data_IF_759213171328
#
_entry.id   IF_759213171328
#
_cell.length_a   1.000
_cell.length_b   1.000
_cell.length_c   1.000
_cell.angle_alpha   90.00
_cell.angle_beta   90.00
_cell.angle_gamma   90.00
#
_symmetry.space_group_name_H-M   'P 1'
#
loop_
_entity.id
_entity.type
_entity.pdbx_description
1 polymer ?
#
# COMPACT_ATOMS: atom_id res chain seq x y z
N UNK A 1 34.55 -39.50 30.39
CA UNK A 1 34.10 -37.62 30.08
C UNK A 1 35.56 -38.15 29.19
N UNK A 2 35.61 -38.30 27.84
CA UNK A 2 36.93 -38.89 26.95
C UNK A 2 37.24 -36.98 26.34
N UNK A 3 38.72 -36.77 26.39
CA UNK A 3 39.31 -35.78 25.90
C UNK A 3 38.86 -35.53 24.02
N UNK A 4 38.42 -36.71 23.54
CA UNK A 4 37.55 -37.07 21.92
C UNK A 4 35.91 -35.78 22.33
N UNK A 5 35.14 -35.55 23.37
CA UNK A 5 33.74 -35.17 22.88
C UNK A 5 34.10 -33.55 23.14
N UNK A 6 35.59 -33.22 24.10
CA UNK A 6 35.47 -31.60 23.80
C UNK A 6 36.35 -30.89 22.41
N UNK A 7 36.85 -31.83 21.99
CA UNK A 7 37.31 -31.43 20.91
C UNK A 7 36.12 -31.06 19.98
N UNK A 8 35.61 -32.27 19.66
CA UNK A 8 34.00 -31.86 18.94
C UNK A 8 33.67 -30.93 19.04
N UNK A 9 33.43 -31.07 20.60
CA UNK A 9 32.47 -29.72 20.75
C UNK A 9 32.91 -28.18 20.40
N UNK A 10 34.20 -28.44 20.79
CA UNK A 10 34.97 -26.88 20.23
C UNK A 10 34.91 -26.16 18.92
N UNK A 11 35.80 -27.78 18.33
CA UNK A 11 35.21 -27.81 16.40
C UNK A 11 33.90 -27.14 16.03
N UNK A 12 32.79 -28.11 16.11
CA UNK A 12 31.42 -27.73 15.88
C UNK A 12 31.13 -26.28 16.45
N UNK A 13 31.53 -25.75 17.56
CA UNK A 13 31.27 -24.26 18.05
C UNK A 13 32.08 -23.69 17.25
N UNK A 14 33.38 -23.45 16.88
CA UNK A 14 33.86 -22.95 15.46
C UNK A 14 33.66 -22.70 14.22
N UNK A 15 32.78 -24.32 13.70
CA UNK A 15 32.15 -24.18 12.84
C UNK A 15 30.71 -23.16 12.75
N UNK A 16 29.98 -23.39 14.08
CA UNK A 16 28.68 -22.74 14.23
C UNK A 16 28.98 -21.27 14.12
N UNK A 17 30.40 -20.95 15.22
CA UNK A 17 30.02 -19.21 14.84
C UNK A 17 31.65 -18.95 13.78
N UNK A 18 31.67 -19.60 12.71
CA UNK A 18 32.37 -19.03 11.75
C UNK A 18 31.57 -18.50 10.66
N UNK A 19 31.98 -17.81 9.71
CA UNK A 19 31.90 -16.77 8.53
C UNK A 19 30.85 -17.33 7.81
N UNK A 20 31.00 -18.81 7.51
CA UNK A 20 29.78 -20.08 6.37
C UNK A 20 28.38 -20.13 7.63
N UNK A 21 28.62 -20.65 8.68
CA UNK A 21 27.56 -20.27 9.61
C UNK A 21 26.55 -19.21 9.40
N UNK A 22 27.19 -17.89 9.31
CA UNK A 22 26.11 -16.71 9.43
C UNK A 22 25.41 -16.46 7.91
N UNK A 23 26.44 -16.74 6.98
CA UNK A 23 26.04 -16.70 5.46
C UNK A 23 24.77 -17.96 5.15
N UNK A 24 25.08 -18.95 5.77
CA UNK A 24 23.95 -19.92 5.58
C UNK A 24 22.51 -19.23 6.28
N UNK A 25 22.73 -18.44 7.55
CA UNK A 25 21.83 -17.98 8.56
C UNK A 25 21.02 -17.04 7.48
N UNK A 26 21.79 -16.18 7.42
CA UNK A 26 21.08 -14.85 6.40
C UNK A 26 20.56 -15.63 5.35
N UNK A 27 20.62 -16.78 4.22
CA UNK A 27 19.85 -17.07 3.14
C UNK A 27 18.95 -17.52 3.81
N UNK A 28 18.61 -18.20 4.92
CA UNK A 28 17.50 -18.67 5.61
C UNK A 28 16.84 -17.24 5.60
N UNK A 29 17.65 -16.63 6.57
CA UNK A 29 16.32 -15.30 6.61
C UNK A 29 15.64 -14.95 5.22
N UNK A 30 16.34 -14.89 4.32
CA UNK A 30 15.94 -14.26 3.04
C UNK A 30 14.79 -14.54 2.35
N UNK A 31 14.97 -16.08 2.64
CA UNK A 31 13.83 -17.42 1.85
C UNK A 31 12.49 -17.08 2.84
N UNK A 32 12.64 -17.14 4.11
CA UNK A 32 11.45 -16.79 4.94
C UNK A 32 10.77 -15.24 4.51
N UNK A 33 11.62 -14.07 4.49
CA UNK A 33 11.22 -12.85 4.34
C UNK A 33 10.30 -13.19 2.46
N UNK A 34 11.17 -13.56 1.84
CA UNK A 34 10.39 -13.74 0.20
C UNK A 34 9.49 -14.32 0.43
N UNK A 35 9.29 -15.60 0.95
CA UNK A 35 8.09 -16.27 1.05
C UNK A 35 6.85 -16.11 2.22
N UNK A 36 7.30 -15.01 2.78
CA UNK A 36 6.44 -14.13 3.84
C UNK A 36 6.03 -12.93 2.82
N UNK A 37 6.47 -12.20 2.21
CA UNK A 37 6.25 -11.56 0.46
C UNK A 37 5.11 -12.20 -0.13
N UNK A 38 5.33 -13.32 -0.86
CA UNK A 38 4.46 -13.79 -1.72
C UNK A 38 2.84 -14.01 -0.99
N UNK A 39 3.33 -14.71 0.75
CA UNK A 39 1.84 -14.94 0.78
C UNK A 39 0.96 -13.77 1.71
N UNK A 40 1.77 -12.19 1.75
CA UNK A 40 1.12 -11.37 2.07
C UNK A 40 0.25 -11.11 1.02
N UNK A 41 0.86 -10.85 -0.01
CA UNK A 41 -0.03 -10.80 -1.71
C UNK A 41 -0.50 -11.80 -1.93
N UNK A 42 -0.78 -13.17 -1.67
CA UNK A 42 -1.69 -13.82 -2.29
C UNK A 42 -3.45 -13.42 -1.57
N UNK A 43 -2.60 -13.12 0.15
CA UNK A 43 -3.96 -12.54 1.24
C UNK A 43 -4.51 -11.40 0.52
N UNK A 44 -4.17 -10.29 -0.41
CA UNK A 44 -4.67 -8.81 -0.90
C UNK A 44 -5.51 -9.32 -1.47
N UNK A 45 -6.73 -8.27 -1.46
CA UNK A 45 -7.34 -8.23 -2.57
C UNK A 45 -7.14 -6.58 -2.46
N UNK A 46 -6.51 -6.25 -3.80
CA UNK A 46 -5.90 -5.00 -4.34
C UNK A 46 -6.78 -4.14 -4.79
N UNK A 47 -8.11 -4.23 -4.67
CA UNK A 47 -8.78 -3.39 -5.01
C UNK A 47 -9.77 -2.87 -4.21
N UNK A 48 -10.12 -4.28 -2.95
CA UNK A 48 -10.41 -3.55 -1.55
C UNK A 48 -9.22 -3.06 -0.44
N UNK A 49 -7.94 -3.07 -0.55
CA UNK A 49 -7.35 -2.76 0.53
C UNK A 49 -5.80 -2.14 0.39
N UNK A 50 -6.51 -1.09 -0.58
CA UNK A 50 -5.24 0.20 -0.80
C UNK A 50 -4.09 0.29 0.18
N UNK A 51 -5.20 0.21 1.44
CA UNK A 51 -3.21 0.32 2.31
C UNK A 51 -2.68 -1.03 2.60
N UNK A 52 -3.08 -2.45 2.71
CA UNK A 52 -1.97 -3.16 2.55
C UNK A 52 -1.81 -3.58 1.57
N UNK A 53 -1.83 -2.49 -0.01
CA UNK A 53 -1.01 -2.71 -1.15
C UNK A 53 0.15 -1.86 -1.24
N UNK A 54 0.07 -0.69 -0.39
CA UNK A 54 0.57 0.20 -0.72
C UNK A 54 2.06 -0.02 1.04
N UNK A 55 1.72 -0.87 1.45
CA UNK A 55 2.68 -1.08 2.51
C UNK A 55 3.20 -2.61 2.23
N UNK A 56 2.70 -3.36 1.09
CA UNK A 56 3.39 -4.18 0.57
C UNK A 56 4.55 -3.66 -0.24
N UNK A 57 4.03 -2.88 -1.13
CA UNK A 57 5.34 -2.28 -1.99
C UNK A 57 6.14 -1.73 -1.04
N UNK A 58 5.82 -0.94 0.10
CA UNK A 58 7.32 -0.44 1.63
C UNK A 58 7.68 -1.41 1.83
N UNK A 59 7.48 -2.64 2.34
CA UNK A 59 8.37 -3.96 2.93
C UNK A 59 9.00 -4.52 1.46
N UNK A 60 8.07 -4.93 0.77
CA UNK A 60 9.41 -5.62 -0.52
C UNK A 60 10.29 -4.69 -1.27
N UNK A 61 9.83 -3.23 -1.36
CA UNK A 61 11.22 -1.91 -1.58
C UNK A 61 12.15 -1.59 -0.74
N UNK A 62 11.74 -2.09 0.80
CA UNK A 62 13.15 -1.77 1.95
C UNK A 62 13.88 -2.98 1.85
N UNK A 63 13.43 -4.63 1.61
CA UNK A 63 13.46 -5.56 1.82
C UNK A 63 14.75 -5.77 0.69
N UNK A 64 14.19 -5.65 -0.87
CA UNK A 64 15.17 -5.83 -1.82
C UNK A 64 16.33 -4.33 -1.85
N UNK A 65 15.72 -3.08 -1.61
CA UNK A 65 17.03 -2.42 -1.21
C UNK A 65 18.38 -2.31 -0.08
N UNK A 66 17.63 -3.22 1.05
CA UNK A 66 18.44 -2.95 2.28
C UNK A 66 18.66 -4.36 2.80
N UNK A 67 18.48 -5.27 2.33
CA UNK A 67 18.70 -6.40 3.31
C UNK A 67 18.81 -7.85 2.27
N UNK A 68 18.58 -7.50 0.80
CA UNK A 68 19.03 -8.23 0.04
C UNK A 68 20.11 -8.32 -0.86
N UNK A 69 21.78 -8.44 -0.56
CA UNK A 69 22.81 -8.24 -1.00
C UNK A 69 23.02 -9.50 -1.91
N UNK A 70 23.81 -8.71 -3.26
CA UNK A 70 23.83 -9.75 -4.50
C UNK A 70 25.16 -10.91 -3.92
N UNK A 71 26.07 -10.55 -3.27
CA UNK A 71 27.61 -11.11 -2.92
C UNK A 71 27.39 -10.48 -1.08
N UNK A 72 27.32 -11.91 -0.49
CA UNK A 72 27.69 -11.40 1.09
C UNK A 72 29.39 -11.53 1.21
N UNK A 73 29.92 -12.34 0.31
CA UNK A 73 31.30 -12.39 0.44
C UNK A 73 32.47 -12.53 -0.74
N UNK A 74 33.37 -11.72 -0.81
CA UNK A 74 34.14 -11.43 -1.52
C UNK A 74 35.00 -12.85 -2.02
N UNK A 75 35.37 -13.83 -1.36
CA UNK A 75 36.61 -14.89 -1.62
C UNK A 75 35.76 -15.52 -2.19
N UNK A 76 36.81 -16.39 -2.94
CA UNK A 76 36.43 -17.66 -4.15
C UNK A 76 35.44 -18.70 -3.60
N UNK A 77 35.83 -19.07 -2.18
CA UNK A 77 35.37 -20.05 -1.32
C UNK A 77 34.10 -19.43 -1.03
N UNK A 78 33.92 -18.11 -0.44
CA UNK A 78 32.48 -17.66 -0.42
C UNK A 78 31.47 -17.31 -1.52
N UNK A 79 31.99 -17.13 -2.76
CA UNK A 79 31.50 -17.01 -3.58
C UNK A 79 30.37 -18.42 -3.67
N UNK A 80 31.37 -19.23 -4.16
CA UNK A 80 31.08 -20.58 -4.81
C UNK A 80 29.70 -21.21 -3.51
N UNK A 81 29.84 -21.06 -1.83
CA UNK A 81 29.03 -21.25 -1.20
C UNK A 81 27.92 -19.86 -1.18
N UNK A 82 27.98 -19.26 -1.31
CA UNK A 82 26.67 -18.13 -1.82
C UNK A 82 26.43 -18.89 -2.84
N UNK A 83 26.52 -19.21 -3.65
CA UNK A 83 25.92 -19.73 -5.17
C UNK A 83 25.08 -20.95 -4.77
N UNK A 84 26.01 -22.29 -4.20
CA UNK A 84 25.20 -23.52 -3.82
C UNK A 84 24.19 -23.02 -2.85
N UNK A 85 24.38 -22.14 -1.66
CA UNK A 85 22.93 -21.57 -0.89
C UNK A 85 21.89 -21.17 -1.78
N UNK A 86 22.02 -20.18 -2.54
CA UNK A 86 20.86 -19.47 -3.68
C UNK A 86 20.37 -20.34 -4.61
N UNK A 87 20.71 -20.85 -5.24
CA UNK A 87 20.11 -22.65 -5.28
C UNK A 87 19.34 -23.43 -4.71
N UNK A 88 19.86 -23.49 -3.70
CA UNK A 88 19.26 -24.47 -2.91
C UNK A 88 18.00 -24.19 -1.95
N UNK A 89 18.48 -22.49 -1.92
CA UNK A 89 17.16 -21.93 -1.02
C UNK A 89 16.15 -21.19 -2.46
N UNK A 90 16.56 -21.71 -3.49
CA UNK A 90 15.46 -20.94 -4.82
C UNK A 90 15.78 -19.65 -4.69
N UNK A 91 16.70 -18.71 -3.67
CA UNK A 91 16.04 -17.47 -3.74
C UNK A 91 15.99 -16.69 -5.05
N UNK A 92 17.05 -16.28 -5.77
CA UNK A 92 16.88 -15.97 -7.01
C UNK A 92 15.26 -16.69 -7.87
N UNK A 93 14.96 -17.39 -7.49
CA UNK A 93 13.22 -17.77 -8.25
C UNK A 93 12.51 -16.87 -6.81
N UNK A 94 12.40 -16.88 -6.36
CA UNK A 94 11.41 -16.20 -5.28
C UNK A 94 11.75 -14.40 -5.56
N UNK A 95 12.90 -14.65 -5.35
CA UNK A 95 12.96 -12.95 -5.55
C UNK A 95 12.38 -12.38 -6.90
N UNK A 96 12.41 -13.03 -8.11
CA UNK A 96 11.80 -12.87 -9.21
C UNK A 96 10.29 -12.94 -9.53
N UNK A 97 9.46 -13.93 -8.53
CA UNK A 97 8.48 -13.78 -7.91
C UNK A 97 8.10 -12.39 -7.52
N UNK A 98 8.47 -12.27 -6.21
CA UNK A 98 8.68 -10.95 -5.14
C UNK A 98 8.46 -9.50 -6.37
N UNK A 99 9.16 -9.29 -7.32
CA UNK A 99 9.54 -8.75 -8.38
C UNK A 99 8.36 -8.43 -9.24
N UNK A 100 7.73 -9.24 -9.91
CA UNK A 100 6.86 -9.38 -10.23
C UNK A 100 5.74 -8.99 -10.09
N UNK A 101 5.38 -9.62 -8.91
CA UNK A 101 4.58 -9.09 -7.32
C UNK A 101 4.17 -7.78 -7.40
N UNK A 102 5.53 -7.38 -7.19
CA UNK A 102 5.56 -5.48 -6.84
C UNK A 102 5.06 -4.99 -8.33
N UNK A 103 5.74 -5.56 -9.72
CA UNK A 103 5.55 -4.78 -10.93
C UNK A 103 3.81 -4.59 -10.91
N UNK A 104 2.60 -5.89 -10.16
CA UNK A 104 1.34 -6.14 -10.80
C UNK A 104 1.07 -5.34 -9.66
N UNK A 105 1.21 -5.21 -8.58
CA UNK A 105 1.21 -3.90 -7.61
C UNK A 105 0.99 -2.76 -7.99
N UNK A 106 2.32 -2.15 -8.28
CA UNK A 106 1.89 -0.81 -8.91
C UNK A 106 1.04 -0.45 -10.07
N UNK A 107 1.11 -1.40 -10.97
CA UNK A 107 -0.41 -1.19 -12.40
C UNK A 107 -1.55 -0.97 -11.80
N UNK A 108 -1.54 -1.95 -10.56
CA UNK A 108 -2.67 -2.04 -10.00
C UNK A 108 -3.62 -0.56 -9.41
N UNK A 109 -2.15 -0.26 -8.42
CA UNK A 109 -2.76 0.97 -7.71
C UNK A 109 -2.91 2.10 -8.74
N UNK A 110 -2.13 2.06 -9.65
CA UNK A 110 -1.97 3.36 -10.65
C UNK A 110 -3.30 3.25 -11.67
N UNK A 111 -3.88 1.81 -11.81
CA UNK A 111 -5.25 2.19 -12.76
C UNK A 111 -6.42 2.21 -11.55
N UNK A 112 -6.88 2.10 -10.55
CA UNK A 112 -7.25 2.55 -9.18
C UNK A 112 -7.31 4.04 -9.16
N UNK A 113 -6.51 4.40 -9.22
CA UNK A 113 -5.93 6.12 -9.00
C UNK A 113 -6.71 6.94 -10.21
N UNK A 114 -6.39 6.28 -10.74
CA UNK A 114 -6.81 6.42 -12.38
C UNK A 114 -8.32 6.93 -12.61
N UNK A 115 -8.84 5.63 -12.17
CA UNK A 115 -10.29 5.55 -11.97
C UNK A 115 -11.41 6.24 -11.10
N UNK A 116 -10.71 6.50 -9.94
CA UNK A 116 -10.77 7.15 -8.76
C UNK A 116 -11.06 8.63 -9.17
N UNK A 117 -9.96 9.56 -10.27
CA UNK A 117 -9.68 10.80 -10.58
C UNK A 117 -11.35 10.95 -11.63
N UNK A 118 -11.13 9.88 -12.36
CA UNK A 118 -12.05 10.32 -13.51
C UNK A 118 -13.51 9.88 -12.36
N UNK A 119 -14.09 9.18 -11.89
CA UNK A 119 -14.92 9.78 -10.86
C UNK A 119 -15.25 10.93 -10.27
N UNK A 120 -14.14 11.36 -9.84
CA UNK A 120 -14.72 12.79 -8.93
C UNK A 120 -14.22 13.57 -10.20
N UNK A 121 -13.75 13.29 -11.80
CA UNK A 121 -14.04 14.77 -12.38
C UNK A 121 -15.91 13.98 -12.98
N UNK A 122 -15.82 13.40 -13.15
CA UNK A 122 -17.63 13.12 -13.33
C UNK A 122 -18.77 13.63 -12.78
N UNK A 123 -18.39 13.56 -11.26
CA UNK A 123 -19.58 14.48 -10.32
C UNK A 123 -18.92 15.74 -10.70
N UNK A 124 -17.98 16.13 -10.43
CA UNK A 124 -17.69 17.70 -10.83
C UNK A 124 -17.92 18.12 -11.37
N UNK A 125 -18.17 17.71 -12.76
CA UNK A 125 -18.89 17.99 -13.95
C UNK A 125 -20.49 18.13 -14.23
N UNK A 126 -21.09 16.94 -13.52
CA UNK A 126 -22.78 17.07 -13.31
C UNK A 126 -22.81 18.04 -12.06
N UNK A 127 -21.91 17.99 -11.51
CA UNK A 127 -21.90 19.52 -10.36
C UNK A 127 -22.02 20.76 -10.65
N UNK A 128 -20.92 20.87 -11.72
CA UNK A 128 -20.55 22.01 -12.79
C UNK A 128 -21.77 22.51 -13.26
N UNK A 129 -22.24 21.29 -14.57
CA UNK A 129 -23.42 21.22 -15.28
C UNK A 129 -25.16 21.93 -14.68
N UNK A 130 -25.04 21.16 -13.87
CA UNK A 130 -26.25 21.25 -13.19
C UNK A 130 -26.52 22.45 -12.09
N UNK A 131 -24.91 23.27 -11.72
CA UNK A 131 -25.15 24.05 -10.85
C UNK A 131 -24.95 25.55 -11.84
N UNK A 132 -24.51 24.85 -13.39
CA UNK A 132 -24.53 26.36 -14.37
C UNK A 132 -25.67 26.46 -15.27
N UNK A 133 -26.96 25.59 -15.03
CA UNK A 133 -27.86 25.37 -16.23
C UNK A 133 -29.18 26.07 -14.44
N UNK A 134 -28.94 25.74 -13.53
CA UNK A 134 -29.82 25.96 -12.64
C UNK A 134 -29.55 26.86 -11.14
N UNK A 135 -27.70 26.55 -10.89
CA UNK A 135 -27.53 27.40 -9.47
C UNK A 135 -27.39 28.88 -10.21
N UNK A 136 -26.79 29.02 -10.92
CA UNK A 136 -26.65 30.80 -11.45
C UNK A 136 -28.22 31.66 -11.24
N UNK A 137 -28.85 31.46 -12.02
CA UNK A 137 -29.57 32.29 -11.96
C UNK A 137 -31.77 32.21 -10.98
N UNK A 138 -31.33 30.73 -10.29
CA UNK A 138 -33.02 30.51 -9.56
C UNK A 138 -32.64 30.13 -7.81
N UNK A 139 -31.64 29.91 -7.22
CA UNK A 139 -31.39 29.35 -6.05
C UNK A 139 -30.30 30.38 -5.03
N UNK A 140 -29.15 30.30 -5.77
CA UNK A 140 -27.97 31.37 -5.18
C UNK A 140 -28.91 32.93 -5.42
N UNK A 141 -29.45 33.09 -6.05
CA UNK A 141 -29.74 34.62 -5.83
C UNK A 141 -30.87 34.67 -4.45
N UNK A 142 -31.20 33.80 -4.34
CA UNK A 142 -32.43 33.74 -3.14
C UNK A 142 -32.28 33.40 -1.57
N UNK A 143 -30.57 32.68 -2.05
CA UNK A 143 -29.64 32.28 -0.35
C UNK A 143 -28.95 33.61 -0.29
N UNK A 144 -28.85 34.39 -1.18
CA UNK A 144 -27.98 36.08 -1.37
C UNK A 144 -28.68 36.88 0.13
N UNK A 145 -28.10 36.60 1.63
CA UNK A 145 -29.01 37.63 2.40
C UNK A 145 -29.42 36.11 3.34
N UNK A 146 -30.66 37.21 4.13
CA UNK A 146 -31.40 36.57 5.10
C UNK A 146 -32.20 35.41 4.45
N UNK A 147 -32.30 34.04 4.37
CA UNK A 147 -32.77 32.97 4.30
C UNK A 147 -34.23 33.02 4.18
N UNK A 148 -35.12 33.25 3.46
CA UNK A 148 -36.20 33.53 3.69
C UNK A 148 -37.19 32.39 3.43
N UNK A 149 -37.02 31.95 4.79
CA UNK A 149 -37.64 29.91 4.46
C UNK A 149 -39.16 30.28 3.92
N UNK A 150 -39.71 31.30 4.03
CA UNK A 150 -40.80 31.45 3.48
C UNK A 150 -41.54 31.21 2.28
N UNK A 151 -40.30 31.44 1.42
CA UNK A 151 -40.40 31.59 -0.41
C UNK A 151 -40.30 30.00 -0.92
N UNK A 152 -39.47 29.11 -0.19
CA UNK A 152 -39.34 27.84 -0.33
C UNK A 152 -40.87 27.07 -1.15
N UNK A 153 -42.20 27.19 -0.53
CA UNK A 153 -43.59 26.58 -1.09
C UNK A 153 -43.70 27.54 -2.58
N UNK A 154 -42.77 28.50 -3.03
CA UNK A 154 -43.29 29.15 -4.18
C UNK A 154 -42.40 28.58 -5.40
N UNK A 155 -41.38 27.84 -4.97
CA UNK A 155 -40.53 27.03 -6.00
C UNK A 155 -40.94 26.40 -6.80
N UNK A 156 -41.01 26.88 -8.30
CA UNK A 156 -40.71 25.63 -9.47
C UNK A 156 -40.32 24.83 -9.62
N UNK A 157 -40.41 23.79 -10.38
CA UNK A 157 -40.35 22.79 -10.58
C UNK A 157 -38.65 22.71 -10.71
N UNK A 158 -37.98 23.71 -11.10
CA UNK A 158 -36.35 23.92 -11.45
C UNK A 158 -35.75 24.30 -10.23
N UNK A 159 -36.63 25.15 -9.32
CA UNK A 159 -35.73 25.82 -8.26
C UNK A 159 -36.12 24.46 -7.03
N UNK A 160 -36.35 23.62 -7.47
CA UNK A 160 -36.97 22.29 -6.15
C UNK A 160 -35.40 21.51 -7.00
N UNK A 161 -35.34 21.34 -8.01
CA UNK A 161 -33.77 20.75 -8.39
C UNK A 161 -33.05 21.23 -8.15
N UNK A 162 -32.72 22.84 -8.37
CA UNK A 162 -31.34 23.02 -8.23
C UNK A 162 -30.86 23.42 -6.57
N UNK A 163 -32.02 23.41 -5.66
CA UNK A 163 -31.89 23.37 -4.44
C UNK A 163 -31.42 21.87 -3.80
N UNK A 164 -32.40 20.52 -4.47
CA UNK A 164 -31.69 19.66 -3.87
C UNK A 164 -29.89 18.96 -4.61
N UNK A 165 -29.71 19.45 -5.71
CA UNK A 165 -28.81 19.07 -6.13
C UNK A 165 -27.97 20.08 -5.16
N UNK A 166 -27.84 21.63 -4.92
CA UNK A 166 -27.20 22.01 -4.13
C UNK A 166 -26.95 21.91 -2.61
N UNK A 167 -28.01 21.01 -1.76
CA UNK A 167 -28.07 20.23 -0.65
C UNK A 167 -27.31 19.17 -0.93
N UNK A 168 -27.69 18.55 -1.71
CA UNK A 168 -27.07 17.13 -2.11
C UNK A 168 -25.40 17.45 -1.98
N UNK A 169 -24.61 18.28 -2.76
CA UNK A 169 -23.55 18.99 -2.91
C UNK A 169 -22.32 18.91 -1.56
N UNK A 170 -23.51 20.19 -0.51
CA UNK A 170 -22.81 19.96 0.83
C UNK A 170 -23.01 19.02 1.76
N UNK A 171 -23.84 17.82 1.13
CA UNK A 171 -23.89 16.51 1.97
C UNK A 171 -22.88 15.63 1.47
N UNK A 172 -22.45 15.52 0.10
CA UNK A 172 -21.39 14.75 -0.16
C UNK A 172 -19.97 15.01 0.07
N UNK A 173 -19.80 16.87 -0.01
CA UNK A 173 -19.26 17.31 0.61
C UNK A 173 -18.46 16.93 1.85
N UNK A 174 -19.24 17.15 2.76
CA UNK A 174 -19.26 17.03 3.74
C UNK A 174 -18.77 15.16 4.86
N UNK A 175 -19.37 14.49 3.85
CA UNK A 175 -19.28 12.78 3.77
C UNK A 175 -17.84 13.10 3.32
N UNK A 176 -17.49 13.32 2.39
CA UNK A 176 -15.81 13.20 2.15
C UNK A 176 -15.08 13.68 2.44
N UNK A 177 -15.41 14.56 3.26
CA UNK A 177 -14.63 15.17 4.30
C UNK A 177 -13.99 14.80 5.75
N UNK A 178 -15.09 14.16 6.14
CA UNK A 178 -14.76 13.47 7.31
C UNK A 178 -14.49 11.71 6.93
N UNK A 179 -14.75 11.28 6.10
CA UNK A 179 -14.00 10.03 5.18
C UNK A 179 -12.84 9.96 5.12
N UNK A 180 -12.36 11.59 4.24
CA UNK A 180 -10.56 11.88 3.99
C UNK A 180 -10.07 11.73 5.42
N UNK A 181 -10.44 13.01 6.37
CA UNK A 181 -10.16 12.67 7.55
C UNK A 181 -9.50 11.52 8.37
N UNK A 182 -10.64 10.51 8.61
CA UNK A 182 -10.52 9.11 9.04
C UNK A 182 -9.67 8.15 8.65
N UNK A 183 -9.52 8.16 7.41
CA UNK A 183 -8.57 7.79 6.74
C UNK A 183 -6.94 7.88 6.50
N UNK A 184 -6.54 9.57 6.62
CA UNK A 184 -5.32 9.86 7.29
C UNK A 184 -5.09 9.81 8.37
N UNK A 185 -6.15 9.62 9.56
CA UNK A 185 -5.61 9.49 10.99
C UNK A 185 -4.99 7.94 11.14
N UNK A 186 -5.73 7.41 10.17
CA UNK A 186 -5.59 5.50 10.29
C UNK A 186 -3.81 5.40 9.93
N UNK A 187 -4.09 5.92 8.59
CA UNK A 187 -2.71 5.51 7.50
C UNK A 187 -1.56 5.93 8.50
N UNK A 188 -1.61 6.87 9.28
CA UNK A 188 -0.40 7.87 9.60
C UNK A 188 -0.22 6.97 11.47
N UNK A 189 -1.32 5.76 12.13
CA UNK A 189 -1.17 4.92 13.19
C UNK A 189 -0.26 3.49 12.54
N UNK A 190 -0.84 2.97 11.70
CA UNK A 190 -1.15 1.68 10.59
C UNK A 190 0.66 1.59 10.40
N UNK A 191 1.24 2.62 10.05
CA UNK A 191 2.72 3.28 9.49
C UNK A 191 3.73 2.79 10.74
N UNK A 192 3.35 3.26 12.11
CA UNK A 192 4.31 3.08 13.31
C UNK A 192 4.05 1.69 13.82
N UNK A 193 3.07 0.68 13.54
CA UNK A 193 2.93 -0.63 13.99
C UNK A 193 3.62 -1.52 13.22
N UNK A 194 3.81 -1.54 11.67
CA UNK A 194 4.36 -2.61 11.10
C UNK A 194 5.22 -2.66 10.06
N UNK A 195 6.11 -1.64 10.60
CA UNK A 195 7.56 -1.73 10.46
C UNK A 195 8.33 -2.41 11.97
N UNK A 196 9.26 -3.72 11.52
CA UNK A 196 9.38 -4.62 12.39
C UNK A 196 7.99 -5.67 12.95
#
# INVERSE_FOLDING_TARGET
MTKASGKLEEALASEMYGQHYYELLLFFYYKIVLLKLTHEHSRIDIEKDQSQTELLIIMITEFSAKYLFPEVNSTTSGKEITHILKEVFEIDRLYEDVVKTLSGLYQNQDKLTTNRNNYLLQILTIYTVVSGIYGMNLVIEDWKGKIRWSKIPDYSFFEYISLFVALSGIVISAILGVVALEKWIKEQRSKKNKIF
#
